data_IF_178263475585
#
_entry.id   IF_178263475585
#
_cell.length_a   1.000
_cell.length_b   1.000
_cell.length_c   1.000
_cell.angle_alpha   90.00
_cell.angle_beta   90.00
_cell.angle_gamma   90.00
#
_symmetry.space_group_name_H-M   'P 1'
#
loop_
_entity.id
_entity.type
_entity.pdbx_description
1 polymer ?
#
# COMPACT_ATOMS: atom_id res chain seq x y z
N UNK A 1 3.28 10.75 1.32
CA UNK A 1 2.44 9.83 1.84
C UNK A 1 2.28 9.10 2.28
N UNK A 2 1.57 8.35 3.35
CA UNK A 2 1.87 7.18 3.74
C UNK A 2 0.19 6.40 4.77
N UNK A 3 -0.28 5.59 3.87
CA UNK A 3 -1.33 5.24 4.46
C UNK A 3 -1.42 3.81 4.93
N UNK A 4 -1.53 3.62 6.45
CA UNK A 4 -1.40 1.75 6.81
C UNK A 4 -3.00 1.59 6.98
N UNK A 5 -2.73 0.52 5.75
CA UNK A 5 -3.85 0.09 6.13
C UNK A 5 -4.42 -1.40 7.03
N UNK A 6 -5.41 -1.42 6.92
CA UNK A 6 -5.99 -3.01 7.66
C UNK A 6 -4.98 -4.21 7.17
N UNK A 7 -4.37 -4.99 8.42
CA UNK A 7 -4.02 -5.93 7.95
C UNK A 7 -5.36 -7.26 7.41
N UNK A 8 -4.91 -7.61 5.93
CA UNK A 8 -5.54 -8.79 5.88
C UNK A 8 -4.77 -10.27 6.33
N UNK A 9 -6.14 -10.69 6.37
CA UNK A 9 -5.48 -12.52 6.51
C UNK A 9 -5.30 -13.42 5.37
N UNK A 10 -3.23 -13.95 5.28
CA UNK A 10 -3.32 -13.89 3.80
C UNK A 10 -3.48 -15.43 4.14
N UNK A 11 -4.13 -16.01 2.75
CA UNK A 11 -4.29 -17.48 2.59
C UNK A 11 -3.04 -18.26 2.81
N UNK A 12 -2.84 -19.68 3.60
CA UNK A 12 -1.80 -20.34 3.34
C UNK A 12 -1.05 -20.47 4.70
N UNK A 13 -0.79 -20.33 5.72
CA UNK A 13 -0.82 -20.17 7.09
C UNK A 13 0.86 -19.12 7.53
N UNK A 14 0.30 -18.43 6.57
CA UNK A 14 1.17 -16.69 6.54
C UNK A 14 0.56 -15.98 7.52
N UNK A 15 1.77 -14.90 8.14
CA UNK A 15 0.50 -13.97 8.72
C UNK A 15 1.45 -12.58 8.10
N UNK A 16 0.68 -11.77 7.84
CA UNK A 16 0.72 -10.25 6.80
C UNK A 16 1.06 -9.25 8.02
N UNK A 17 2.42 -9.25 8.12
CA UNK A 17 2.71 -7.96 9.14
C UNK A 17 2.35 -6.56 8.66
N UNK A 18 1.91 -6.04 7.42
CA UNK A 18 1.81 -4.94 7.24
C UNK A 18 0.98 -4.54 5.89
N UNK A 19 0.23 -3.77 5.45
CA UNK A 19 -0.45 -3.30 4.14
C UNK A 19 -0.44 -1.55 4.21
N UNK A 20 0.57 -1.58 3.56
CA UNK A 20 0.90 -0.12 3.00
C UNK A 20 0.51 0.33 1.71
N UNK A 21 -0.40 1.73 1.90
CA UNK A 21 -0.42 2.46 0.60
C UNK A 21 0.82 3.32 0.60
N UNK A 22 1.29 3.96 -0.17
CA UNK A 22 2.58 5.28 -0.77
C UNK A 22 2.67 5.89 -1.24
N UNK A 23 2.28 7.19 -0.65
CA UNK A 23 1.83 8.27 -2.24
C UNK A 23 3.51 8.96 -2.11
N UNK A 24 4.20 7.83 -3.37
CA UNK A 24 5.99 8.47 -3.82
C UNK A 24 5.83 9.32 -4.57
N UNK A 25 7.03 10.20 -5.34
CA UNK A 25 7.32 10.98 -6.26
C UNK A 25 7.35 10.11 -7.68
N UNK A 26 7.22 10.37 -9.31
CA UNK A 26 7.26 9.29 -10.03
C UNK A 26 8.67 8.97 -10.23
N UNK A 27 9.39 9.49 -9.89
CA UNK A 27 11.40 9.47 -9.76
C UNK A 27 11.86 8.43 -8.81
N UNK A 28 11.04 8.39 -7.69
CA UNK A 28 11.34 7.55 -6.40
C UNK A 28 10.48 6.20 -6.23
N UNK A 29 9.89 6.11 -7.42
CA UNK A 29 8.80 4.06 -7.24
C UNK A 29 9.93 3.63 -7.98
N UNK A 30 10.76 3.68 -8.50
CA UNK A 30 12.08 2.48 -8.74
C UNK A 30 12.90 2.31 -7.37
N UNK A 31 13.14 3.80 -6.74
CA UNK A 31 14.50 3.29 -5.30
C UNK A 31 13.02 2.31 -4.34
N UNK A 32 11.87 2.64 -4.26
CA UNK A 32 11.51 1.85 -3.32
C UNK A 32 10.69 0.28 -3.65
N UNK A 33 10.82 0.30 -5.37
CA UNK A 33 10.94 -1.37 -5.58
C UNK A 33 11.96 -1.82 -5.44
N UNK A 34 13.49 -1.10 -5.58
CA UNK A 34 14.60 -1.77 -5.28
C UNK A 34 14.90 -2.43 -3.61
N UNK A 35 14.58 -1.53 -2.69
CA UNK A 35 14.21 -1.72 -1.56
C UNK A 35 13.13 -2.76 -0.95
N UNK A 36 11.90 -2.87 -1.64
CA UNK A 36 10.75 -3.97 -1.43
C UNK A 36 11.81 -5.77 -2.25
N UNK A 37 12.16 -5.01 -3.31
CA UNK A 37 12.98 -6.36 -3.79
C UNK A 37 14.04 -7.15 -2.47
N UNK A 38 14.48 -6.10 -1.83
CA UNK A 38 15.53 -6.79 -0.91
C UNK A 38 15.15 -7.49 0.27
N UNK A 39 13.55 -6.99 0.90
CA UNK A 39 13.45 -7.27 1.59
C UNK A 39 12.57 -8.98 1.35
N UNK A 40 11.89 -8.95 -0.34
CA UNK A 40 11.67 -10.41 -0.79
C UNK A 40 12.26 -10.94 -0.67
N UNK A 41 13.69 -10.50 -1.00
CA UNK A 41 14.80 -11.78 -0.82
C UNK A 41 15.66 -12.22 0.56
N UNK A 42 14.46 -11.48 1.46
CA UNK A 42 14.83 -12.29 3.44
C UNK A 42 14.24 -13.48 3.39
N UNK A 43 14.78 -14.39 3.89
CA UNK A 43 14.04 -15.85 4.27
C UNK A 43 12.75 -15.90 5.32
N UNK A 44 11.96 -16.23 4.91
CA UNK A 44 10.62 -16.26 5.83
C UNK A 44 9.70 -14.72 5.40
N UNK A 45 10.22 -13.82 4.86
CA UNK A 45 9.58 -13.13 3.96
C UNK A 45 9.04 -12.97 3.18
N UNK A 46 7.48 -11.85 2.30
CA UNK A 46 6.99 -12.18 1.33
C UNK A 46 6.66 -10.70 1.17
N UNK A 47 7.06 -9.69 0.21
CA UNK A 47 6.36 -8.84 -0.78
C UNK A 47 5.31 -8.59 -1.44
N UNK A 48 3.77 -8.20 -1.62
CA UNK A 48 3.54 -8.26 -2.72
C UNK A 48 3.22 -6.43 -2.93
N UNK A 49 4.13 -6.11 -3.73
CA UNK A 49 3.95 -5.16 -4.48
C UNK A 49 3.01 -4.97 -6.06
N UNK A 50 1.86 -4.02 -5.91
CA UNK A 50 0.99 -4.21 -6.14
C UNK A 50 0.55 -2.78 -7.62
N UNK A 51 1.46 -1.38 -7.14
CA UNK A 51 1.66 -0.60 -7.64
C UNK A 51 2.54 -0.40 -8.88
N UNK A 52 2.30 0.37 -9.81
CA UNK A 52 1.74 1.91 -9.33
C UNK A 52 0.49 2.31 -9.61
N UNK A 53 0.11 2.60 -8.52
CA UNK A 53 -1.27 2.66 -8.37
C UNK A 53 -1.85 4.69 -9.20
N UNK A 54 -2.75 4.55 -9.85
CA UNK A 54 -3.39 6.12 -10.40
C UNK A 54 -3.35 6.84 -8.89
N UNK A 55 -2.79 8.11 -9.23
CA UNK A 55 -3.03 8.71 -7.92
C UNK A 55 -4.32 9.45 -7.30
N UNK A 56 -5.41 9.10 -7.85
CA UNK A 56 -6.60 9.47 -7.42
C UNK A 56 -7.14 7.92 -6.49
N UNK A 57 -6.66 6.61 -6.13
CA UNK A 57 -6.22 5.82 -4.88
C UNK A 57 -5.71 6.63 -3.74
N UNK A 58 -5.49 7.79 -3.89
CA UNK A 58 -4.96 8.43 -2.38
C UNK A 58 -6.09 9.60 -1.82
N UNK A 59 -7.08 9.42 -3.00
CA UNK A 59 -7.72 10.88 -2.66
C UNK A 59 -9.00 10.17 -1.79
N UNK A 60 -9.18 11.20 -0.65
CA UNK A 60 -10.91 10.58 0.46
C UNK A 60 -11.45 11.38 -0.40
N UNK A 61 -12.57 11.08 -1.27
CA UNK A 61 -13.86 11.62 -1.82
C UNK A 61 -15.11 11.17 -0.45
N UNK A 62 -14.58 12.54 0.68
CA UNK A 62 -15.76 12.70 1.52
C UNK A 62 -16.83 13.65 0.91
N UNK A 63 -17.90 12.69 0.46
CA UNK A 63 -18.75 13.72 -0.21
C UNK A 63 -19.61 14.09 1.32
N UNK A 64 -19.84 15.19 1.93
CA UNK A 64 -20.77 15.60 2.85
C UNK A 64 -22.17 15.86 2.38
N UNK A 65 -22.89 14.60 2.54
CA UNK A 65 -24.19 14.77 2.31
C UNK A 65 -25.21 15.81 3.91
N UNK A 66 -25.21 17.27 3.17
CA UNK A 66 -26.06 18.39 3.52
C UNK A 66 -27.74 17.56 3.72
N UNK A 67 -27.93 16.75 4.92
CA UNK A 67 -29.27 16.75 5.32
C UNK A 67 -30.12 18.22 5.11
N UNK A 68 -30.65 18.83 3.87
CA UNK A 68 -31.45 19.72 3.87
C UNK A 68 -33.22 19.05 4.75
N UNK A 69 -33.28 19.83 5.72
CA UNK A 69 -34.50 19.63 6.77
C UNK A 69 -35.88 20.47 6.14
#
# INVERSE_FOLDING_TARGET
DVRVEKVKKPEGGRHMLMNLSCLVERDKVQALGEVLDEIEQQEGFSVRFTGPWPPYSFVNLSVQTTAVG
#
